data_IF_211448173807
#
_entry.id   IF_211448173807
#
_cell.length_a   1.000
_cell.length_b   1.000
_cell.length_c   1.000
_cell.angle_alpha   90.00
_cell.angle_beta   90.00
_cell.angle_gamma   90.00
#
_symmetry.space_group_name_H-M   'P 1'
#
loop_
_entity.id
_entity.type
_entity.pdbx_description
1 polymer ?
#
# COMPACT_ATOMS: atom_id res chain seq x y z
N UNK A 1 -5.90 23.43 -44.12
CA UNK A 1 -4.52 22.39 -44.51
C UNK A 1 -4.17 21.83 -43.60
N UNK A 2 -4.68 20.19 -43.84
CA UNK A 2 -3.69 19.31 -43.12
C UNK A 2 -2.73 18.70 -43.17
N UNK A 3 -1.64 18.72 -42.23
CA UNK A 3 -0.39 17.69 -42.88
C UNK A 3 -0.17 16.39 -41.18
N UNK A 4 -0.04 15.37 -41.47
CA UNK A 4 0.16 14.53 -40.52
C UNK A 4 1.42 13.47 -41.64
N UNK A 5 2.70 13.16 -41.82
CA UNK A 5 3.41 12.07 -41.54
C UNK A 5 3.98 11.81 -40.63
N UNK A 6 3.45 10.68 -39.89
CA UNK A 6 4.78 9.97 -38.68
C UNK A 6 5.16 9.33 -39.84
N UNK A 7 6.32 8.29 -39.97
CA UNK A 7 7.19 7.75 -40.49
C UNK A 7 7.49 7.07 -39.54
N UNK A 8 7.06 5.73 -39.67
CA UNK A 8 7.52 4.28 -38.91
C UNK A 8 8.76 4.13 -38.87
N UNK A 9 10.11 4.18 -38.22
CA UNK A 9 10.90 3.68 -38.29
C UNK A 9 11.52 2.73 -37.40
N UNK A 10 11.83 0.94 -37.63
CA UNK A 10 12.22 -0.03 -36.97
C UNK A 10 13.70 0.16 -37.43
N UNK A 11 13.86 -0.29 -36.12
CA UNK A 11 15.66 -0.57 -36.04
C UNK A 11 15.46 -1.71 -34.63
N UNK A 12 15.73 -2.77 -34.94
CA UNK A 12 15.88 -3.87 -34.02
C UNK A 12 17.53 -4.01 -33.52
N UNK A 13 18.14 -3.75 -32.78
CA UNK A 13 19.77 -4.19 -32.19
C UNK A 13 19.64 -5.46 -31.80
N UNK A 14 20.22 -6.42 -32.29
CA UNK A 14 20.58 -7.86 -31.99
C UNK A 14 22.05 -8.11 -31.71
N UNK A 15 22.50 -7.82 -30.90
CA UNK A 15 23.85 -8.20 -30.93
C UNK A 15 24.80 -9.43 -31.22
N UNK A 16 24.97 -10.11 -32.01
CA UNK A 16 25.60 -11.61 -32.15
C UNK A 16 26.89 -11.35 -31.81
N UNK A 17 26.77 -11.95 -30.07
CA UNK A 17 28.30 -12.68 -30.26
C UNK A 17 28.67 -13.64 -30.73
N UNK A 18 30.06 -13.48 -31.72
CA UNK A 18 31.11 -15.09 -32.01
C UNK A 18 31.39 -16.19 -31.43
N UNK A 19 30.72 -17.04 -31.54
CA UNK A 19 31.04 -18.24 -31.20
C UNK A 19 31.83 -18.97 -31.90
N UNK A 20 32.96 -18.90 -31.29
CA UNK A 20 34.03 -19.82 -32.59
C UNK A 20 33.68 -21.20 -31.88
N UNK A 21 33.39 -22.18 -32.91
CA UNK A 21 33.92 -23.58 -33.08
C UNK A 21 34.97 -24.10 -33.68
N UNK A 22 35.91 -24.66 -32.69
CA UNK A 22 37.45 -25.28 -33.97
C UNK A 22 36.79 -26.17 -34.54
N UNK A 23 37.09 -26.62 -35.62
CA UNK A 23 36.79 -28.20 -36.28
C UNK A 23 37.83 -29.14 -35.69
N UNK A 24 37.53 -30.10 -34.82
CA UNK A 24 38.04 -31.15 -34.96
C UNK A 24 37.80 -32.65 -35.94
N UNK A 25 38.91 -32.39 -37.05
CA UNK A 25 39.14 -33.48 -37.81
C UNK A 25 39.41 -34.69 -37.50
N UNK A 26 38.49 -35.91 -38.00
CA UNK A 26 38.93 -37.21 -37.61
C UNK A 26 40.59 -37.57 -37.72
N UNK A 27 40.67 -38.30 -37.40
CA UNK A 27 42.40 -39.40 -37.72
C UNK A 27 42.44 -40.34 -37.00
N UNK A 28 41.82 -41.34 -37.30
CA UNK A 28 42.12 -43.04 -36.73
C UNK A 28 43.21 -43.34 -36.83
N UNK A 29 43.72 -43.84 -34.94
CA UNK A 29 44.92 -44.60 -34.83
C UNK A 29 44.67 -45.70 -33.83
N UNK A 30 44.31 -46.65 -34.33
CA UNK A 30 44.62 -47.90 -33.65
C UNK A 30 44.86 -48.20 -32.28
N UNK A 31 44.14 -48.87 -32.23
CA UNK A 31 43.95 -49.57 -30.85
C UNK A 31 45.01 -50.44 -29.78
N UNK A 32 45.82 -49.84 -29.62
CA UNK A 32 46.84 -50.23 -28.53
C UNK A 32 46.12 -50.84 -26.93
N UNK A 33 45.94 -51.72 -26.65
CA UNK A 33 44.89 -51.71 -25.29
C UNK A 33 46.04 -51.79 -23.97
N UNK A 34 47.11 -51.78 -23.95
CA UNK A 34 47.89 -50.99 -22.94
C UNK A 34 47.86 -49.86 -22.54
N UNK A 35 47.49 -48.98 -24.04
CA UNK A 35 48.02 -47.33 -23.68
C UNK A 35 46.49 -46.79 -22.75
N UNK A 36 45.58 -47.47 -23.14
CA UNK A 36 43.92 -47.59 -22.27
C UNK A 36 44.76 -47.14 -20.65
N UNK A 37 45.30 -48.18 -20.52
CA UNK A 37 44.94 -48.71 -18.87
C UNK A 37 45.85 -48.09 -18.46
N UNK A 38 47.22 -46.99 -18.93
CA UNK A 38 48.37 -45.69 -18.59
C UNK A 38 47.65 -44.75 -18.49
N UNK A 39 46.57 -44.15 -19.59
CA UNK A 39 45.81 -42.88 -19.39
C UNK A 39 44.97 -42.90 -18.68
N UNK A 40 43.96 -43.99 -18.37
CA UNK A 40 43.23 -44.09 -17.13
C UNK A 40 43.23 -44.01 -15.85
N UNK A 41 44.75 -44.21 -15.59
CA UNK A 41 44.93 -44.10 -13.79
C UNK A 41 45.76 -42.68 -14.27
N UNK A 42 46.47 -42.00 -14.96
CA UNK A 42 47.19 -40.51 -14.94
C UNK A 42 45.63 -39.54 -15.07
N UNK A 43 44.63 -39.62 -15.42
CA UNK A 43 43.36 -38.76 -15.66
C UNK A 43 42.58 -39.34 -14.11
N UNK A 44 42.76 -40.24 -13.23
CA UNK A 44 42.55 -40.41 -12.22
C UNK A 44 43.17 -39.69 -10.92
N UNK A 45 44.05 -39.92 -11.26
CA UNK A 45 45.37 -39.22 -10.32
C UNK A 45 44.62 -37.08 -10.13
N UNK A 46 44.92 -37.03 -11.56
CA UNK A 46 44.41 -35.51 -11.52
C UNK A 46 43.23 -35.14 -11.45
N UNK A 47 41.83 -35.66 -11.43
CA UNK A 47 41.28 -35.39 -10.72
C UNK A 47 41.06 -35.64 -9.40
N UNK A 48 41.47 -36.15 -8.41
CA UNK A 48 41.57 -36.17 -6.91
C UNK A 48 42.27 -35.07 -6.62
N UNK A 49 43.30 -34.69 -7.30
CA UNK A 49 43.92 -33.19 -6.72
C UNK A 49 43.42 -31.57 -7.27
N UNK A 50 42.22 -31.22 -7.83
CA UNK A 50 41.47 -30.70 -8.11
C UNK A 50 40.08 -30.74 -7.20
N UNK A 51 39.62 -31.90 -6.42
CA UNK A 51 38.77 -32.16 -5.70
C UNK A 51 38.67 -31.28 -4.15
N UNK A 52 40.08 -31.34 -4.00
CA UNK A 52 40.41 -30.47 -2.56
C UNK A 52 40.81 -29.28 -2.57
N UNK A 53 40.30 -28.43 -3.79
CA UNK A 53 40.58 -26.78 -4.12
C UNK A 53 39.23 -26.08 -4.16
N UNK A 54 38.17 -26.76 -4.26
CA UNK A 54 36.62 -26.13 -4.29
C UNK A 54 36.18 -25.81 -3.16
N UNK A 55 36.70 -25.96 -1.73
CA UNK A 55 35.71 -24.89 -0.66
C UNK A 55 36.60 -24.01 -0.25
N UNK A 56 38.32 -23.23 -0.98
CA UNK A 56 38.36 -22.17 -0.86
C UNK A 56 38.18 -20.67 -1.29
N UNK A 57 37.14 -20.72 -2.35
CA UNK A 57 36.42 -19.71 -2.82
C UNK A 57 35.10 -19.30 -2.20
N UNK A 58 34.92 -19.15 -1.11
CA UNK A 58 33.82 -18.07 -0.38
C UNK A 58 33.49 -17.01 -1.04
N UNK A 59 33.25 -17.13 -2.43
CA UNK A 59 33.54 -15.46 -3.17
C UNK A 59 32.31 -14.96 -2.50
N UNK A 60 31.69 -13.92 -1.24
CA UNK A 60 31.38 -13.04 -0.50
C UNK A 60 30.42 -12.14 -1.76
N UNK A 61 29.63 -12.59 -2.76
CA UNK A 61 28.72 -12.16 -2.84
C UNK A 61 27.45 -11.92 -1.96
N UNK A 62 28.24 -10.86 -1.36
CA UNK A 62 27.83 -9.02 -1.54
C UNK A 62 26.72 -9.44 -2.95
N UNK A 63 25.25 -10.10 -2.55
CA UNK A 63 24.44 -9.44 -2.88
C UNK A 63 24.28 -7.90 -3.19
N UNK A 64 25.06 -7.11 -3.93
CA UNK A 64 24.99 -5.13 -3.28
C UNK A 64 23.50 -5.06 -4.28
N UNK A 65 22.61 -5.78 -3.50
CA UNK A 65 21.50 -4.82 -3.75
C UNK A 65 21.83 -3.73 -4.02
N UNK A 66 21.69 -3.06 -5.19
CA UNK A 66 21.78 -1.70 -4.76
C UNK A 66 20.29 -0.74 -4.54
N UNK A 67 20.39 -0.67 -3.45
CA UNK A 67 18.92 -0.35 -3.03
C UNK A 67 18.73 0.83 -3.76
N UNK A 68 17.81 1.05 -4.63
CA UNK A 68 17.20 2.06 -5.51
C UNK A 68 17.35 3.46 -3.74
N UNK A 69 18.35 4.13 -4.10
CA UNK A 69 18.19 5.89 -3.01
C UNK A 69 16.94 6.51 -3.77
N UNK A 70 15.49 5.89 -3.85
CA UNK A 70 14.36 6.95 -3.73
C UNK A 70 13.99 7.34 -3.36
N UNK A 71 13.42 8.89 -3.73
CA UNK A 71 13.21 10.03 -3.10
C UNK A 71 11.38 9.67 -2.64
N UNK A 72 11.73 8.93 -1.53
CA UNK A 72 10.60 8.97 -1.05
C UNK A 72 10.42 9.55 0.43
N UNK A 73 9.14 9.65 0.88
CA UNK A 73 8.68 9.74 2.21
C UNK A 73 7.77 9.15 2.72
N UNK A 74 8.39 8.49 4.67
CA UNK A 74 7.27 7.71 4.99
C UNK A 74 6.59 7.72 5.25
N UNK A 75 5.37 7.26 5.40
CA UNK A 75 3.84 7.74 6.15
C UNK A 75 3.28 6.72 6.61
N UNK A 76 2.53 7.13 7.97
CA UNK A 76 1.90 5.85 8.68
C UNK A 76 0.34 5.55 7.33
N UNK A 77 -0.07 4.51 7.67
CA UNK A 77 -1.15 4.49 7.38
C UNK A 77 -1.93 3.78 7.89
N UNK A 78 -3.55 3.60 7.77
CA UNK A 78 -4.37 3.06 8.85
C UNK A 78 -5.01 1.66 8.10
N UNK A 79 -4.30 0.48 8.85
CA UNK A 79 -4.69 -0.53 8.53
C UNK A 79 -6.23 -1.37 8.90
N UNK A 80 -6.77 -2.40 8.11
CA UNK A 80 -8.09 -2.38 8.38
C UNK A 80 -8.29 -2.84 9.65
N UNK A 81 -7.64 -3.28 10.14
CA UNK A 81 -7.78 -3.91 11.58
C UNK A 81 -7.92 -2.52 12.69
N UNK A 82 -6.95 -1.77 11.97
CA UNK A 82 -7.12 -0.43 13.04
C UNK A 82 -8.42 0.41 13.20
N UNK A 83 -8.71 0.53 11.69
CA UNK A 83 -10.46 1.24 10.80
C UNK A 83 -11.63 0.34 11.09
N UNK A 84 -12.23 -1.33 11.83
CA UNK A 84 -12.71 -1.94 12.20
C UNK A 84 -11.98 -1.55 13.83
N UNK A 85 -11.39 -1.47 14.14
CA UNK A 85 -10.96 -0.81 15.94
C UNK A 85 -11.77 0.84 16.35
N UNK A 86 -11.50 1.51 15.42
CA UNK A 86 -12.07 3.04 15.45
C UNK A 86 -14.00 2.76 15.41
N UNK A 87 -14.66 2.20 14.21
CA UNK A 87 -15.63 1.73 13.84
C UNK A 87 -16.09 1.18 15.53
N UNK A 88 -15.65 -0.31 15.54
CA UNK A 88 -15.91 -0.73 17.07
C UNK A 88 -16.35 0.20 18.09
N UNK A 89 -15.41 0.89 18.00
CA UNK A 89 -15.16 1.81 19.15
C UNK A 89 -16.68 3.49 18.93
N UNK A 90 -16.73 3.19 17.98
CA UNK A 90 -17.88 4.46 17.62
C UNK A 90 -18.88 3.69 18.10
N UNK A 91 -19.91 2.28 17.24
CA UNK A 91 -20.59 1.64 18.01
C UNK A 91 -21.03 1.53 19.65
N UNK A 92 -19.88 1.26 19.83
CA UNK A 92 -20.15 1.18 21.61
C UNK A 92 -20.31 2.59 22.01
N UNK A 93 -19.88 4.05 21.62
CA UNK A 93 -20.30 4.94 22.21
C UNK A 93 -21.59 5.61 21.61
N UNK A 94 -22.24 5.19 20.51
CA UNK A 94 -23.33 4.90 20.43
C UNK A 94 -24.49 4.05 20.49
N UNK A 95 -24.24 3.27 21.00
CA UNK A 95 -25.64 2.24 22.04
C UNK A 95 -24.82 2.90 23.22
N UNK A 96 -24.11 3.39 23.72
CA UNK A 96 -23.81 3.85 25.55
C UNK A 96 -24.56 5.33 25.79
N UNK A 97 -25.04 6.19 25.01
CA UNK A 97 -25.48 7.15 24.19
C UNK A 97 -26.91 6.92 23.64
N UNK A 98 -27.51 6.20 23.45
CA UNK A 98 -28.92 5.57 23.34
C UNK A 98 -29.34 6.18 21.46
N UNK A 99 -28.09 6.18 20.82
CA UNK A 99 -28.08 6.51 19.67
C UNK A 99 -29.29 5.80 18.54
N UNK A 100 -30.14 6.33 17.93
CA UNK A 100 -31.21 5.55 17.24
C UNK A 100 -30.94 4.87 16.05
N UNK A 101 -29.99 5.56 15.46
CA UNK A 101 -29.12 5.07 14.26
C UNK A 101 -27.90 5.54 14.24
N UNK A 102 -27.06 5.15 12.99
CA UNK A 102 -26.13 5.79 12.54
C UNK A 102 -24.93 4.94 11.58
N UNK A 103 -24.59 5.13 10.93
CA UNK A 103 -23.47 5.06 9.61
C UNK A 103 -22.07 5.67 9.72
N UNK A 104 -21.44 4.73 10.00
CA UNK A 104 -19.91 4.96 10.77
C UNK A 104 -18.46 4.86 9.18
N UNK A 105 -18.22 5.21 8.81
CA UNK A 105 -17.42 5.56 7.41
C UNK A 105 -16.04 5.51 7.62
N UNK A 106 -15.06 5.12 8.25
CA UNK A 106 -13.75 5.14 8.18
C UNK A 106 -12.91 5.13 6.90
N UNK A 107 -11.95 6.24 6.29
CA UNK A 107 -11.34 6.68 5.27
C UNK A 107 -9.69 6.57 5.39
N UNK A 108 -9.31 6.57 4.44
CA UNK A 108 -7.73 6.25 4.80
C UNK A 108 -6.88 7.64 4.53
N UNK A 109 -6.21 8.49 4.51
CA UNK A 109 -5.48 10.08 4.18
C UNK A 109 -5.81 10.71 3.19
N UNK A 110 -5.77 9.86 1.89
CA UNK A 110 -6.48 10.31 0.72
C UNK A 110 -8.06 10.17 0.21
N UNK A 111 -8.91 10.21 1.40
CA UNK A 111 -10.15 9.92 1.72
C UNK A 111 -10.64 8.50 0.62
N UNK A 112 -9.77 7.78 0.42
CA UNK A 112 -10.60 6.23 0.26
C UNK A 112 -11.32 5.65 1.01
N UNK A 113 -12.80 5.09 0.80
CA UNK A 113 -13.08 4.44 1.93
C UNK A 113 -12.30 3.04 2.43
N UNK A 114 -12.26 2.59 3.65
CA UNK A 114 -11.80 1.76 4.17
C UNK A 114 -13.03 0.73 4.62
N UNK A 115 -13.79 1.27 5.10
CA UNK A 115 -14.59 0.59 6.28
C UNK A 115 -15.73 1.49 6.18
N UNK A 116 -16.89 0.48 6.23
CA UNK A 116 -18.22 1.70 6.60
C UNK A 116 -19.14 0.37 7.10
N UNK A 117 -20.00 1.00 8.36
CA UNK A 117 -20.95 0.06 9.21
C UNK A 117 -22.27 0.84 9.07
N UNK A 118 -23.31 0.30 9.36
CA UNK A 118 -24.55 1.32 8.84
C UNK A 118 -25.55 0.77 9.80
N UNK A 119 -25.84 1.11 10.98
CA UNK A 119 -26.71 0.59 12.38
C UNK A 119 -28.22 0.47 12.05
N UNK A 120 -28.88 -1.05 12.42
CA UNK A 120 -29.82 -0.66 11.99
C UNK A 120 -31.02 0.61 12.36
N UNK A 121 -32.49 0.79 11.50
CA UNK A 121 -33.20 1.87 11.65
C UNK A 121 -32.50 2.71 11.33
N UNK A 122 -31.39 3.11 10.71
CA UNK A 122 -30.47 4.06 10.00
C UNK A 122 -31.07 4.42 8.86
N UNK A 123 -31.38 5.98 8.30
CA UNK A 123 -31.86 6.37 7.23
C UNK A 123 -30.41 6.41 5.91
N UNK A 124 -31.26 5.69 4.44
CA UNK A 124 -30.72 4.88 3.53
C UNK A 124 -29.59 6.12 2.96
N UNK A 125 -29.76 7.67 3.32
CA UNK A 125 -28.33 8.15 2.84
C UNK A 125 -27.39 8.54 3.73
N UNK A 126 -27.59 7.80 4.88
CA UNK A 126 -26.12 7.97 6.17
C UNK A 126 -25.06 7.24 5.45
N UNK A 127 -25.03 6.71 5.32
CA UNK A 127 -23.92 5.74 4.35
C UNK A 127 -23.57 6.80 3.44
N UNK A 128 -24.10 7.30 2.24
CA UNK A 128 -22.98 8.49 1.68
C UNK A 128 -22.96 9.64 2.51
N UNK A 129 -23.68 10.28 3.42
CA UNK A 129 -23.26 11.39 4.01
C UNK A 129 -21.82 10.90 4.98
N UNK A 130 -22.01 9.72 5.71
CA UNK A 130 -20.66 9.55 6.47
C UNK A 130 -19.63 9.46 5.65
N UNK A 131 -19.49 8.89 4.55
CA UNK A 131 -18.23 8.58 3.55
C UNK A 131 -18.09 10.24 2.99
N UNK A 132 -18.93 10.65 3.31
CA UNK A 132 -18.62 12.39 2.39
C UNK A 132 -17.51 12.87 3.55
N UNK A 133 -17.93 13.10 4.85
CA UNK A 133 -18.06 13.60 5.94
C UNK A 133 -16.58 13.17 6.37
N UNK A 134 -15.87 12.01 6.56
CA UNK A 134 -14.80 11.09 6.64
C UNK A 134 -14.11 11.74 5.75
N UNK A 135 -14.38 11.29 4.05
CA UNK A 135 -13.30 12.22 3.12
C UNK A 135 -12.69 13.51 3.42
N UNK A 136 -14.01 14.83 3.53
CA UNK A 136 -14.09 15.90 3.76
C UNK A 136 -13.22 16.12 4.56
N UNK A 137 -12.98 15.45 5.74
CA UNK A 137 -11.97 15.76 7.09
C UNK A 137 -10.45 14.86 6.74
N UNK A 138 -10.84 13.79 6.28
CA UNK A 138 -9.29 13.30 5.38
C UNK A 138 -8.59 14.44 4.42
N UNK A 139 -9.04 14.86 3.42
CA UNK A 139 -8.36 15.49 2.31
C UNK A 139 -8.28 17.18 3.06
N UNK A 140 -9.05 17.73 4.04
CA UNK A 140 -8.77 19.05 4.24
C UNK A 140 -7.74 19.07 5.73
N UNK A 141 -7.88 18.10 6.08
CA UNK A 141 -6.77 17.46 7.27
C UNK A 141 -7.47 18.95 8.07
N UNK A 142 -9.18 18.77 8.67
CA UNK A 142 -9.47 19.34 9.59
C UNK A 142 -10.69 19.19 9.77
N UNK A 143 -11.94 18.82 11.20
CA UNK A 143 -13.10 18.23 11.35
C UNK A 143 -13.84 18.90 10.25
N UNK A 144 -15.23 18.42 10.38
CA UNK A 144 -16.02 19.08 9.05
C UNK A 144 -17.20 19.76 9.33
N UNK A 145 -17.12 20.14 11.13
CA UNK A 145 -17.74 21.17 11.77
C UNK A 145 -16.83 22.31 11.54
N UNK A 146 -15.45 22.39 11.29
CA UNK A 146 -14.87 23.72 11.05
C UNK A 146 -15.50 24.35 9.82
N UNK A 147 -16.14 23.58 9.06
CA UNK A 147 -16.04 23.87 7.60
C UNK A 147 -17.68 24.19 7.71
N UNK A 148 -18.23 23.77 8.53
CA UNK A 148 -19.87 24.00 8.41
C UNK A 148 -20.24 25.48 8.93
N UNK A 149 -19.18 25.82 10.35
CA UNK A 149 -19.47 26.93 11.09
C UNK A 149 -18.55 27.99 10.26
N UNK A 150 -18.15 27.83 9.26
CA UNK A 150 -17.13 28.69 8.30
C UNK A 150 -18.66 28.97 6.92
N UNK A 151 -19.14 28.37 6.61
CA UNK A 151 -20.28 28.49 6.08
C UNK A 151 -21.00 29.53 6.64
N UNK A 152 -21.85 28.88 8.62
CA UNK A 152 -22.58 29.58 8.84
C UNK A 152 -22.46 30.96 8.84
N UNK A 153 -20.91 31.25 8.85
CA UNK A 153 -20.62 32.49 9.14
C UNK A 153 -20.20 33.44 7.88
N UNK A 154 -20.84 32.89 7.07
CA UNK A 154 -21.05 33.71 5.32
C UNK A 154 -20.20 32.92 4.76
N UNK A 155 -19.28 31.92 4.85
CA UNK A 155 -18.51 31.38 3.54
C UNK A 155 -19.37 30.20 2.86
N UNK A 156 -20.68 30.70 2.35
CA UNK A 156 -21.59 29.95 1.87
C UNK A 156 -21.22 29.41 0.11
N UNK A 157 -19.98 29.84 -0.27
CA UNK A 157 -19.49 29.74 -1.52
C UNK A 157 -18.42 28.21 -1.67
N UNK A 158 -18.48 27.96 -0.57
CA UNK A 158 -17.76 26.69 0.04
C UNK A 158 -19.11 25.39 -0.69
N UNK A 159 -20.06 25.47 -0.39
CA UNK A 159 -21.05 24.65 -0.71
C UNK A 159 -21.42 23.91 -2.18
N UNK A 160 -20.52 25.06 -3.10
CA UNK A 160 -20.64 24.60 -4.70
C UNK A 160 -19.16 23.62 -4.91
N UNK A 161 -18.10 23.17 -3.47
CA UNK A 161 -16.96 22.40 -4.00
C UNK A 161 -17.80 20.83 -4.33
N UNK A 162 -16.90 20.59 -5.03
CA UNK A 162 -17.07 18.96 -5.81
C UNK A 162 -16.52 17.99 -4.40
N UNK A 163 -17.42 16.98 -4.22
CA UNK A 163 -16.95 16.05 -3.52
C UNK A 163 -16.80 16.77 -1.94
N UNK A 164 -17.34 17.29 -1.45
CA UNK A 164 -17.28 18.05 -0.04
C UNK A 164 -18.85 18.02 0.66
N UNK A 165 -18.60 17.63 1.53
CA UNK A 165 -19.34 17.16 2.92
C UNK A 165 -19.52 17.87 4.09
N UNK A 166 -19.84 19.18 4.18
CA UNK A 166 -19.34 20.59 5.47
C UNK A 166 -20.29 20.16 6.55
N UNK A 167 -20.71 18.96 6.64
CA UNK A 167 -21.73 18.59 7.98
C UNK A 167 -20.40 18.09 9.17
N UNK A 168 -20.93 18.80 9.91
CA UNK A 168 -20.52 18.35 11.28
C UNK A 168 -20.52 16.82 12.14
N UNK A 169 -19.67 16.18 11.93
CA UNK A 169 -19.53 14.52 12.32
C UNK A 169 -18.25 13.63 11.97
N UNK A 170 -17.47 14.55 11.10
CA UNK A 170 -16.22 14.19 10.43
C UNK A 170 -15.12 14.88 11.21
N UNK A 171 -13.88 13.80 11.51
CA UNK A 171 -13.18 13.70 12.39
C UNK A 171 -12.02 12.98 12.11
N UNK A 172 -10.61 13.70 12.09
CA UNK A 172 -9.47 12.89 11.83
C UNK A 172 -8.65 12.36 12.65
N UNK A 173 -8.10 11.15 12.31
CA UNK A 173 -7.56 10.01 13.01
C UNK A 173 -5.73 10.64 12.40
N UNK A 174 -5.76 10.63 13.76
CA UNK A 174 -4.14 11.10 13.91
C UNK A 174 -3.04 10.04 14.57
N UNK A 175 -2.39 9.74 14.73
CA UNK A 175 -1.10 9.11 15.02
C UNK A 175 0.41 10.18 15.32
N UNK A 176 0.56 10.53 16.61
CA UNK A 176 2.03 11.26 16.55
C UNK A 176 2.10 12.07 15.88
N UNK A 177 0.64 13.18 15.76
CA UNK A 177 0.61 14.58 14.72
C UNK A 177 0.82 14.09 13.75
N UNK A 178 0.28 12.75 13.00
CA UNK A 178 0.29 12.28 12.11
C UNK A 178 -1.28 12.32 11.42
N UNK A 179 -1.96 13.08 10.64
CA UNK A 179 -3.42 12.19 10.18
C UNK A 179 -3.32 11.60 9.24
N UNK A 180 -3.57 9.86 9.40
CA UNK A 180 -3.36 9.02 8.75
C UNK A 180 -4.95 8.24 8.14
N UNK A 181 -5.80 9.07 8.35
CA UNK A 181 -7.10 9.12 8.22
C UNK A 181 -8.54 9.63 8.48
N UNK A 182 -9.77 9.55 8.25
CA UNK A 182 -10.63 10.38 9.24
C UNK A 182 -11.93 9.51 9.17
N UNK A 183 -12.64 9.28 10.34
CA UNK A 183 -14.10 8.98 10.59
C UNK A 183 -15.13 9.88 10.41
N UNK A 184 -16.50 9.05 9.52
CA UNK A 184 -17.61 10.32 9.52
C UNK A 184 -18.49 9.23 10.25
N UNK A 185 -19.45 9.98 11.08
CA UNK A 185 -20.42 9.56 11.23
C UNK A 185 -22.02 10.03 10.95
N UNK A 186 -22.66 9.41 10.47
CA UNK A 186 -24.07 10.12 10.22
C UNK A 186 -25.05 9.51 10.93
N UNK A 187 -26.45 10.45 11.64
CA UNK A 187 -27.71 9.54 11.70
C UNK A 187 -27.89 8.93 13.13
N UNK A 188 -27.28 9.99 13.86
CA UNK A 188 -27.33 10.25 15.29
C UNK A 188 -28.65 11.26 15.57
N UNK A 189 -28.87 11.65 16.73
CA UNK A 189 -30.34 12.64 17.10
C UNK A 189 -29.52 13.56 16.47
N UNK A 190 -28.58 14.17 16.34
CA UNK A 190 -28.07 15.40 16.16
C UNK A 190 -26.68 15.48 15.65
N UNK A 191 -25.97 16.67 15.25
CA UNK A 191 -24.96 16.78 14.12
C UNK A 191 -24.02 16.74 15.50
N UNK A 192 -24.13 17.46 16.59
CA UNK A 192 -23.31 17.20 17.73
C UNK A 192 -23.01 15.89 18.09
N UNK A 193 -24.59 14.81 18.33
CA UNK A 193 -24.21 13.76 18.78
C UNK A 193 -23.67 12.60 17.80
N UNK A 194 -23.46 12.93 16.46
CA UNK A 194 -22.51 12.36 15.16
C UNK A 194 -21.07 12.59 15.71
N UNK A 195 -20.66 13.78 15.65
CA UNK A 195 -19.58 14.28 16.08
C UNK A 195 -18.76 13.61 17.49
N UNK A 196 -19.73 13.62 18.77
CA UNK A 196 -18.91 12.81 19.88
C UNK A 196 -18.80 11.20 19.87
N UNK A 197 -19.65 10.52 18.55
CA UNK A 197 -19.80 9.13 18.33
C UNK A 197 -18.57 9.02 17.94
N UNK A 198 -17.78 9.70 16.83
CA UNK A 198 -16.95 9.91 15.86
C UNK A 198 -15.71 10.23 16.30
N UNK A 199 -15.58 11.24 17.52
CA UNK A 199 -14.81 11.31 18.25
C UNK A 199 -13.92 10.33 19.22
N UNK A 200 -15.19 9.40 19.68
CA UNK A 200 -15.02 8.55 20.32
C UNK A 200 -14.50 7.18 19.76
N UNK A 201 -14.93 6.57 18.60
CA UNK A 201 -14.19 6.11 17.61
C UNK A 201 -12.79 6.12 16.90
N UNK A 202 -12.30 8.09 17.10
CA UNK A 202 -10.60 8.37 16.30
C UNK A 202 -10.04 7.51 17.69
N UNK A 203 -10.43 8.11 19.36
CA UNK A 203 -9.97 8.15 20.13
C UNK A 203 -9.36 6.19 20.67
N UNK A 204 -10.76 5.36 19.68
CA UNK A 204 -10.69 3.66 20.16
C UNK A 204 -9.09 2.97 19.64
N UNK A 205 -8.63 3.79 18.58
CA UNK A 205 -7.31 3.41 17.58
C UNK A 205 -6.35 2.95 18.83
N UNK A 206 -6.23 4.40 19.72
CA UNK A 206 -4.86 3.96 20.45
C UNK A 206 -5.20 2.99 21.47
N UNK A 207 -6.84 2.36 22.04
CA UNK A 207 -6.96 1.49 22.67
C UNK A 207 -6.71 0.03 22.58
N UNK A 208 -6.67 -0.54 21.35
CA UNK A 208 -5.51 -1.68 20.43
C UNK A 208 -4.25 -1.84 20.68
N UNK A 209 -3.42 -1.14 20.72
CA UNK A 209 -1.97 -1.04 20.59
C UNK A 209 -0.94 -1.89 22.03
N UNK A 210 -1.92 -1.77 23.00
CA UNK A 210 -1.01 -1.79 24.14
C UNK A 210 -1.51 -3.63 24.67
N UNK A 211 -2.29 -4.17 23.65
CA UNK A 211 -2.76 -5.79 24.30
C UNK A 211 -2.16 -6.90 23.59
N UNK A 212 -0.85 -6.61 23.32
CA UNK A 212 -0.29 -7.87 22.76
C UNK A 212 1.12 -7.99 23.24
#
# INVERSE_FOLDING_TARGET
>A
MPRPVASCGSQLHLNASRFWILDFGLLDVEVNPMKRLMHSITMALLLSTLASNADAQGINRKETTIASQAQVINKKALTLEGARSVIAAAIAAAKQKNSPGGAIAVVDEGGNLIALERLDNTFGAAANVSIGKARTAAIFKHPTKFFEDAIKNGRTSLVAMPDFTPLQGGVLIEVDGQVIGAIGVSGASSAQQDEEIAIAGANGLNSSVGQR
#
